data_IF_274201700899
#
_entry.id   IF_274201700899
#
_cell.length_a   1.000
_cell.length_b   1.000
_cell.length_c   1.000
_cell.angle_alpha   90.00
_cell.angle_beta   90.00
_cell.angle_gamma   90.00
#
_symmetry.space_group_name_H-M   'P 1'
#
loop_
_entity.id
_entity.type
_entity.pdbx_description
1 polymer ?
#
# COMPACT_ATOMS: atom_id res chain seq x y z
N UNK A 1 -1.50 10.66 -33.98
CA UNK A 1 -0.40 10.52 -34.05
C UNK A 1 0.66 11.61 -34.68
N UNK A 2 0.75 12.71 -35.36
CA UNK A 2 1.84 13.80 -36.15
C UNK A 2 1.70 14.71 -34.68
N UNK A 3 1.00 14.93 -33.66
CA UNK A 3 1.03 15.82 -32.67
C UNK A 3 2.02 15.08 -31.43
N UNK A 4 2.03 13.69 -31.10
CA UNK A 4 2.64 12.77 -30.81
C UNK A 4 4.09 12.90 -30.92
N UNK A 5 4.54 12.74 -32.39
CA UNK A 5 5.56 13.07 -32.85
C UNK A 5 6.48 14.15 -32.48
N UNK A 6 5.75 15.06 -32.60
CA UNK A 6 6.32 16.24 -32.07
C UNK A 6 6.73 16.52 -30.46
N UNK A 7 5.71 15.67 -29.47
CA UNK A 7 6.24 15.86 -28.60
C UNK A 7 7.11 14.58 -27.66
N UNK A 8 7.89 13.59 -28.40
CA UNK A 8 8.65 12.85 -28.44
C UNK A 8 9.84 13.42 -28.77
N UNK A 9 9.54 13.99 -29.92
CA UNK A 9 11.12 14.91 -30.47
C UNK A 9 11.49 16.50 -29.13
N UNK A 10 10.29 16.87 -28.63
CA UNK A 10 10.69 17.98 -27.79
C UNK A 10 11.16 17.01 -26.47
N UNK A 11 11.11 16.06 -25.62
CA UNK A 11 11.63 15.52 -24.78
C UNK A 11 13.50 15.30 -24.80
N UNK A 12 14.22 15.96 -24.10
CA UNK A 12 15.63 15.72 -24.47
C UNK A 12 16.02 14.35 -24.18
N UNK A 13 15.55 13.56 -23.43
CA UNK A 13 15.77 12.11 -23.48
C UNK A 13 15.91 11.04 -24.87
N UNK A 14 14.31 11.59 -25.31
CA UNK A 14 13.99 10.82 -26.64
C UNK A 14 14.27 11.44 -27.67
N UNK A 15 15.00 12.99 -28.00
CA UNK A 15 15.32 13.49 -29.14
C UNK A 15 17.02 12.97 -28.96
N UNK A 16 17.80 12.83 -28.39
CA UNK A 16 19.19 12.03 -27.73
C UNK A 16 19.06 10.79 -28.78
N UNK A 17 18.28 10.06 -28.14
CA UNK A 17 18.37 8.69 -27.87
C UNK A 17 17.47 8.14 -29.52
N UNK A 18 16.72 9.60 -30.22
CA UNK A 18 16.40 9.09 -32.01
C UNK A 18 17.60 9.32 -32.44
N UNK A 19 18.43 10.67 -32.04
CA UNK A 19 19.32 10.84 -32.98
C UNK A 19 20.72 9.61 -32.97
N UNK A 20 20.64 9.17 -32.01
CA UNK A 20 21.48 7.63 -31.74
C UNK A 20 21.46 7.07 -32.63
N UNK A 21 20.13 6.63 -32.23
CA UNK A 21 19.53 5.45 -33.50
C UNK A 21 19.64 5.31 -34.36
N UNK A 22 19.45 6.43 -35.31
CA UNK A 22 19.79 7.05 -36.66
C UNK A 22 21.14 7.03 -37.14
N UNK A 23 21.99 7.99 -36.15
CA UNK A 23 23.25 7.54 -37.02
C UNK A 23 23.85 6.18 -36.63
N UNK A 24 23.72 5.49 -35.64
CA UNK A 24 24.06 4.00 -35.62
C UNK A 24 23.10 2.74 -36.41
N UNK A 25 22.05 3.20 -36.98
CA UNK A 25 20.96 2.39 -37.65
C UNK A 25 20.51 1.36 -37.12
N UNK A 26 20.21 1.66 -35.41
CA UNK A 26 20.06 0.57 -34.88
C UNK A 26 18.79 0.63 -34.51
N UNK A 27 17.86 -0.24 -33.90
CA UNK A 27 16.37 -0.31 -33.97
C UNK A 27 16.57 0.18 -32.88
N UNK A 28 15.47 0.76 -32.12
CA UNK A 28 15.34 1.46 -30.73
C UNK A 28 13.68 1.40 -30.38
N UNK A 29 13.36 0.83 -29.71
CA UNK A 29 11.37 0.94 -29.73
C UNK A 29 11.12 1.51 -28.70
N UNK A 30 10.77 2.70 -28.30
CA UNK A 30 10.19 3.12 -27.27
C UNK A 30 8.57 2.61 -26.78
N UNK A 31 8.27 1.60 -26.14
CA UNK A 31 7.13 1.19 -25.72
C UNK A 31 6.17 1.02 -24.26
N UNK A 32 5.05 1.13 -24.58
CA UNK A 32 3.86 0.47 -23.41
C UNK A 32 3.37 1.96 -22.95
N UNK A 33 4.03 2.12 -21.45
CA UNK A 33 3.26 2.81 -20.77
C UNK A 33 3.42 4.33 -20.78
N UNK A 34 4.09 4.47 -21.13
CA UNK A 34 4.98 5.94 -21.69
C UNK A 34 3.75 6.70 -23.18
N UNK A 35 3.83 5.87 -23.92
CA UNK A 35 3.11 6.15 -25.33
C UNK A 35 1.80 6.45 -24.85
N UNK A 36 0.61 5.43 -24.31
CA UNK A 36 -0.01 5.50 -23.75
C UNK A 36 -0.62 6.88 -22.77
N UNK A 37 0.34 7.07 -21.60
CA UNK A 37 0.24 8.34 -21.21
C UNK A 37 -0.08 9.42 -22.12
N UNK A 38 1.04 9.57 -23.33
CA UNK A 38 1.65 10.02 -23.57
C UNK A 38 -0.07 10.77 -24.90
N UNK A 39 -0.57 9.68 -25.10
CA UNK A 39 -1.95 9.56 -26.13
C UNK A 39 -3.23 10.18 -25.23
N UNK A 40 -2.92 10.27 -23.91
CA UNK A 40 -3.82 10.55 -22.81
C UNK A 40 -3.98 11.87 -22.29
N UNK A 41 -2.64 12.17 -22.81
CA UNK A 41 -2.23 13.85 -22.27
C UNK A 41 -1.69 13.85 -20.89
N UNK A 42 -1.19 12.44 -20.31
CA UNK A 42 -0.53 12.82 -18.89
C UNK A 42 0.68 12.30 -19.10
N UNK A 43 1.96 12.57 -19.60
CA UNK A 43 3.03 12.14 -19.91
C UNK A 43 3.85 12.06 -18.53
N UNK A 44 4.24 10.59 -18.32
CA UNK A 44 5.19 10.66 -16.99
C UNK A 44 6.63 10.06 -17.28
N UNK A 45 7.72 10.54 -16.46
CA UNK A 45 9.51 10.29 -16.97
C UNK A 45 9.28 8.62 -17.01
N UNK A 46 8.67 7.90 -17.03
CA UNK A 46 9.38 6.13 -17.55
C UNK A 46 9.23 6.17 -18.33
N UNK A 47 10.47 5.78 -19.12
CA UNK A 47 10.46 5.16 -20.33
C UNK A 47 10.95 3.83 -20.64
N UNK A 48 9.96 3.12 -21.11
CA UNK A 48 10.47 1.65 -21.38
C UNK A 48 10.99 1.30 -22.92
N UNK A 49 12.19 1.19 -22.88
CA UNK A 49 12.61 1.19 -24.34
C UNK A 49 12.86 -0.91 -24.44
N UNK A 50 12.70 -0.90 -25.76
CA UNK A 50 12.87 -2.35 -26.53
C UNK A 50 14.45 -2.31 -27.45
N UNK A 51 15.17 -3.13 -27.50
CA UNK A 51 16.12 -3.65 -28.70
C UNK A 51 15.91 -4.75 -29.12
N UNK A 52 16.84 -5.03 -30.12
CA UNK A 52 16.89 -6.75 -30.90
C UNK A 52 18.41 -6.85 -29.84
N UNK A 53 18.01 -8.49 -29.74
CA UNK A 53 19.60 -8.87 -28.89
C UNK A 53 20.86 -9.29 -29.10
N UNK A 54 20.90 -8.64 -30.69
CA UNK A 54 22.50 -8.75 -31.22
C UNK A 54 22.84 -7.08 -31.19
N UNK A 55 22.02 -6.11 -30.43
CA UNK A 55 22.26 -4.63 -30.01
C UNK A 55 22.65 -4.94 -28.70
N UNK A 56 23.35 -5.51 -28.08
CA UNK A 56 23.31 -5.27 -26.69
C UNK A 56 25.14 -4.28 -26.45
N UNK A 57 25.55 -3.89 -27.23
CA UNK A 57 26.52 -3.00 -27.58
C UNK A 57 25.94 -1.42 -27.59
N UNK A 58 24.81 -1.77 -28.03
CA UNK A 58 23.88 -0.24 -28.06
C UNK A 58 23.89 0.29 -26.71
N UNK A 59 23.77 -0.45 -25.55
CA UNK A 59 23.27 0.20 -24.41
C UNK A 59 24.57 0.46 -23.65
N UNK A 60 26.05 0.25 -24.00
CA UNK A 60 27.57 1.35 -23.55
C UNK A 60 27.23 2.31 -24.00
N UNK A 61 26.72 2.65 -25.25
CA UNK A 61 26.74 4.07 -26.36
C UNK A 61 24.95 4.96 -26.00
N UNK A 62 24.43 3.88 -25.23
CA UNK A 62 23.37 5.15 -24.46
C UNK A 62 23.69 5.55 -23.24
N UNK A 63 24.62 4.71 -22.21
CA UNK A 63 24.81 5.24 -20.84
C UNK A 63 25.90 6.50 -21.16
N UNK A 64 26.87 6.45 -22.28
CA UNK A 64 27.89 7.22 -22.46
C UNK A 64 27.01 8.49 -23.06
N UNK A 65 25.87 8.50 -24.09
CA UNK A 65 25.22 9.92 -24.39
C UNK A 65 24.24 10.03 -23.50
N UNK A 66 23.92 9.73 -22.55
CA UNK A 66 22.77 9.65 -21.85
C UNK A 66 23.46 10.44 -20.20
N UNK A 67 24.94 10.32 -20.22
CA UNK A 67 25.70 10.01 -18.78
C UNK A 67 24.87 9.56 -17.68
N UNK A 68 24.37 8.38 -18.25
CA UNK A 68 24.23 7.58 -17.15
C UNK A 68 24.88 6.07 -17.22
N UNK A 69 24.61 5.47 -15.89
CA UNK A 69 24.65 3.86 -16.01
C UNK A 69 23.61 3.00 -15.73
N UNK A 70 23.42 1.90 -16.75
CA UNK A 70 22.46 1.03 -16.47
C UNK A 70 22.91 -0.38 -15.32
N UNK A 71 22.16 -0.42 -14.34
CA UNK A 71 21.70 -1.51 -13.33
C UNK A 71 21.47 -2.58 -14.28
N UNK A 72 21.78 -4.05 -13.60
CA UNK A 72 20.85 -5.00 -14.47
C UNK A 72 20.27 -5.96 -13.29
N UNK A 73 18.55 -5.91 -13.70
CA UNK A 73 17.57 -6.44 -12.78
C UNK A 73 17.15 -7.45 -13.21
N UNK A 74 17.06 -9.04 -12.70
CA UNK A 74 16.68 -10.02 -12.90
C UNK A 74 17.64 -10.60 -13.23
N UNK A 75 17.36 -12.33 -13.13
CA UNK A 75 17.99 -13.38 -13.24
C UNK A 75 18.22 -13.48 -14.71
N UNK A 76 19.91 -13.65 -14.80
CA UNK A 76 20.42 -13.91 -16.30
C UNK A 76 19.62 -15.41 -16.84
N UNK A 77 19.20 -16.60 -15.99
CA UNK A 77 18.68 -17.68 -16.82
C UNK A 77 17.83 -17.35 -17.14
N UNK A 78 16.86 -16.30 -17.04
CA UNK A 78 15.38 -16.55 -17.88
C UNK A 78 15.18 -15.49 -19.36
N UNK A 79 16.71 -15.29 -19.75
CA UNK A 79 16.59 -14.04 -21.15
C UNK A 79 15.33 -13.11 -21.07
N UNK A 80 14.98 -12.63 -19.38
CA UNK A 80 14.20 -11.22 -18.83
C UNK A 80 14.96 -10.01 -18.09
N UNK A 81 16.50 -10.24 -18.67
CA UNK A 81 17.54 -9.62 -17.92
C UNK A 81 16.90 -7.93 -18.08
N UNK A 82 16.44 -7.14 -17.52
CA UNK A 82 15.98 -5.42 -17.48
C UNK A 82 17.25 -4.80 -17.09
N UNK A 83 17.83 -3.72 -18.12
CA UNK A 83 18.57 -2.73 -17.79
C UNK A 83 17.97 -1.44 -17.30
N UNK A 84 17.91 -1.10 -16.35
CA UNK A 84 17.39 0.05 -15.86
C UNK A 84 18.32 1.07 -15.19
N UNK A 85 17.88 2.15 -15.32
CA UNK A 85 18.60 3.97 -14.64
C UNK A 85 17.50 4.68 -13.88
N UNK A 86 17.59 4.55 -12.42
CA UNK A 86 16.77 5.37 -11.72
C UNK A 86 17.46 7.01 -10.99
N UNK A 87 16.99 7.95 -11.62
CA UNK A 87 17.15 9.22 -11.17
C UNK A 87 16.05 10.60 -11.17
N UNK A 88 16.24 10.68 -9.52
CA UNK A 88 15.19 11.64 -8.87
C UNK A 88 13.56 11.32 -9.51
N UNK A 89 12.96 11.40 -10.48
CA UNK A 89 11.99 11.15 -10.57
C UNK A 89 11.09 10.73 -11.80
N UNK A 90 12.53 10.10 -12.62
CA UNK A 90 12.91 9.46 -13.93
C UNK A 90 13.38 8.08 -13.46
N UNK A 91 12.62 7.12 -14.28
CA UNK A 91 13.22 5.75 -14.83
C UNK A 91 13.13 5.82 -15.98
N UNK A 92 14.23 4.79 -16.78
CA UNK A 92 14.09 4.10 -17.73
C UNK A 92 14.71 2.86 -17.59
N UNK A 93 13.64 1.79 -18.02
CA UNK A 93 14.00 0.15 -18.06
C UNK A 93 14.41 0.37 -19.82
N UNK A 94 15.62 -0.72 -20.30
CA UNK A 94 15.72 -1.09 -21.33
C UNK A 94 15.65 -2.90 -21.21
N UNK A 95 15.03 -3.61 -21.96
CA UNK A 95 14.81 -5.12 -22.33
C UNK A 95 14.89 -5.15 -23.87
N UNK A 96 15.35 -6.71 -23.53
CA UNK A 96 15.52 -7.38 -25.46
C UNK A 96 14.40 -8.15 -26.35
N UNK A 97 14.04 -7.58 -27.58
CA UNK A 97 12.90 -7.97 -27.80
C UNK A 97 12.04 -9.44 -27.42
N UNK A 98 11.23 -9.65 -27.02
CA UNK A 98 10.43 -10.85 -26.77
C UNK A 98 9.88 -11.80 -28.03
N UNK A 99 11.00 -11.82 -28.95
CA UNK A 99 10.15 -12.45 -30.30
C UNK A 99 11.52 -12.01 -31.19
N UNK A 100 11.51 -12.27 -32.29
CA UNK A 100 12.23 -11.60 -33.32
C UNK A 100 11.56 -10.25 -34.07
N UNK A 101 11.13 -9.81 -34.21
CA UNK A 101 10.13 -8.45 -34.57
C UNK A 101 9.57 -7.70 -33.71
N UNK A 102 9.32 -6.21 -33.64
CA UNK A 102 8.73 -5.68 -32.46
C UNK A 102 6.84 -5.99 -32.54
N UNK A 103 6.30 -6.53 -33.31
CA UNK A 103 5.21 -6.96 -33.48
C UNK A 103 5.01 -8.25 -32.66
N UNK A 104 5.95 -8.90 -32.66
CA UNK A 104 5.79 -10.10 -31.85
C UNK A 104 5.84 -10.12 -30.24
N UNK A 105 6.62 -8.89 -30.14
CA UNK A 105 6.73 -8.34 -28.86
C UNK A 105 5.18 -7.98 -28.18
N UNK A 106 4.82 -7.13 -29.41
CA UNK A 106 3.52 -6.48 -28.67
C UNK A 106 2.56 -7.54 -28.78
N UNK A 107 2.02 -8.56 -29.39
CA UNK A 107 1.24 -9.86 -28.83
C UNK A 107 1.98 -10.66 -27.81
N UNK A 108 2.61 -10.03 -27.23
CA UNK A 108 2.73 -10.91 -25.86
C UNK A 108 2.44 -9.87 -24.61
N UNK A 109 2.60 -8.51 -24.89
CA UNK A 109 2.35 -8.07 -23.78
C UNK A 109 0.47 -8.08 -23.06
N UNK A 110 0.39 -7.59 -21.71
CA UNK A 110 -0.48 -7.93 -21.07
C UNK A 110 -1.77 -7.40 -21.79
N UNK A 111 -1.94 -5.55 -22.29
CA UNK A 111 -2.98 -5.26 -22.65
C UNK A 111 -2.81 -4.57 -23.89
N UNK A 112 -4.00 -4.21 -24.53
CA UNK A 112 -3.86 -3.76 -26.17
C UNK A 112 -3.12 -2.25 -25.76
N UNK A 113 -3.35 -1.58 -24.63
CA UNK A 113 -3.33 -0.14 -24.38
C UNK A 113 -1.81 0.11 -23.60
N UNK A 114 -1.37 -0.89 -23.65
CA UNK A 114 0.48 -1.08 -23.60
C UNK A 114 1.22 -1.55 -24.53
N UNK A 115 0.23 -2.07 -25.67
CA UNK A 115 0.81 -3.14 -27.07
C UNK A 115 1.16 -1.85 -28.23
N UNK A 116 1.86 -0.81 -27.64
CA UNK A 116 1.99 0.22 -28.62
C UNK A 116 3.89 0.45 -28.95
N UNK A 117 4.08 0.72 -29.71
CA UNK A 117 5.67 1.06 -29.76
C UNK A 117 6.04 2.26 -30.69
N UNK A 118 7.17 3.05 -30.34
CA UNK A 118 7.45 4.12 -31.33
C UNK A 118 9.09 3.45 -31.41
N UNK A 119 9.48 3.27 -33.20
CA UNK A 119 10.66 3.40 -33.54
C UNK A 119 11.42 4.72 -33.63
N UNK A 120 12.49 4.93 -32.58
CA UNK A 120 12.74 6.13 -32.84
C UNK A 120 14.06 6.09 -34.01
N UNK A 121 14.03 5.37 -34.31
CA UNK A 121 14.94 4.77 -35.88
C UNK A 121 14.82 5.72 -36.65
N UNK A 122 13.34 4.47 -37.18
CA UNK A 122 12.56 5.20 -38.26
C UNK A 122 11.29 6.31 -38.40
N UNK A 123 11.04 6.63 -36.51
CA UNK A 123 9.88 7.12 -36.72
C UNK A 123 8.00 7.07 -37.11
N UNK A 124 8.13 5.19 -36.38
CA UNK A 124 6.99 4.91 -37.13
C UNK A 124 6.57 4.34 -35.86
N UNK A 125 5.53 4.25 -36.00
CA UNK A 125 4.20 3.47 -34.79
C UNK A 125 4.04 2.29 -35.19
N UNK A 126 4.13 1.00 -34.20
CA UNK A 126 3.76 -0.42 -34.24
C UNK A 126 2.81 -0.43 -32.95
N UNK A 127 1.84 -1.36 -33.38
CA UNK A 127 0.57 -1.23 -32.55
C UNK A 127 -0.29 -2.61 -32.61
N UNK A 128 -0.58 -3.39 -31.84
CA UNK A 128 -1.74 -4.45 -31.91
C UNK A 128 -2.99 -3.79 -32.55
N UNK A 129 -3.76 -4.71 -33.03
CA UNK A 129 -5.28 -3.79 -33.71
C UNK A 129 -6.58 -3.76 -32.02
N UNK A 130 -6.59 -3.11 -32.34
CA UNK A 130 -7.57 -2.07 -31.47
C UNK A 130 -6.90 -1.56 -30.50
N UNK A 131 -5.55 -1.32 -30.33
CA UNK A 131 -4.93 -0.63 -29.08
C UNK A 131 -5.27 0.78 -29.31
N UNK A 132 -5.07 1.90 -30.65
CA UNK A 132 -5.55 2.71 -30.42
C UNK A 132 -6.78 3.06 -30.21
N UNK A 133 -7.96 2.31 -30.25
CA UNK A 133 -9.38 2.58 -29.83
C UNK A 133 -9.67 2.27 -28.70
N UNK A 134 -8.95 1.21 -28.17
CA UNK A 134 -8.95 1.34 -26.47
C UNK A 134 -8.72 2.24 -25.95
N UNK A 135 -7.16 2.65 -25.97
CA UNK A 135 -7.07 4.10 -25.51
C UNK A 135 -8.11 5.10 -25.30
N UNK A 136 -8.85 5.35 -26.92
CA UNK A 136 -9.92 6.28 -26.83
C UNK A 136 -11.02 5.70 -26.28
N UNK A 137 -11.32 4.54 -26.15
CA UNK A 137 -12.61 4.25 -25.60
C UNK A 137 -12.58 4.04 -23.78
N UNK A 138 -11.24 4.11 -23.77
CA UNK A 138 -10.61 4.10 -22.10
C UNK A 138 -11.20 2.77 -21.81
N UNK A 139 -10.38 1.45 -22.62
CA UNK A 139 -10.89 0.26 -22.61
C UNK A 139 -9.64 -0.48 -22.11
N UNK A 140 -10.07 -1.60 -21.29
CA UNK A 140 -8.74 -2.25 -20.70
C UNK A 140 -9.04 -3.87 -21.09
N UNK A 141 -8.42 -4.00 -22.08
CA UNK A 141 -8.49 -5.44 -23.03
C UNK A 141 -7.21 -5.96 -23.01
N UNK A 142 -7.19 -7.58 -22.96
CA UNK A 142 -6.07 -8.48 -23.35
C UNK A 142 -5.62 -8.35 -24.90
N UNK A 143 -4.14 -8.25 -24.91
CA UNK A 143 -3.96 -8.68 -26.02
C UNK A 143 -4.50 -10.08 -26.92
N UNK A 144 -4.53 -11.26 -25.78
CA UNK A 144 -4.87 -12.19 -26.19
C UNK A 144 -5.61 -13.11 -25.30
N UNK A 145 -6.23 -14.35 -25.83
CA UNK A 145 -7.00 -14.89 -25.49
C UNK A 145 -6.35 -16.14 -24.17
N UNK A 146 -4.91 -16.04 -24.37
CA UNK A 146 -4.07 -16.58 -23.55
C UNK A 146 -2.85 -15.55 -22.77
N UNK A 147 -3.69 -14.23 -22.88
CA UNK A 147 -2.54 -13.46 -21.67
C UNK A 147 -2.67 -13.57 -20.05
N UNK A 148 -3.44 -14.29 -19.79
CA UNK A 148 -4.02 -15.04 -18.81
C UNK A 148 -3.46 -15.57 -18.08
N UNK A 149 -3.15 -16.57 -19.00
CA UNK A 149 -2.69 -18.16 -19.20
C UNK A 149 -1.22 -17.57 -19.06
N UNK A 150 -0.64 -17.17 -19.88
CA UNK A 150 0.98 -16.58 -19.83
C UNK A 150 1.16 -16.14 -18.26
N UNK A 151 0.54 -15.17 -17.76
CA UNK A 151 0.83 -14.76 -16.30
C UNK A 151 0.00 -14.33 -15.66
N UNK A 152 -0.54 -15.07 -14.76
CA UNK A 152 -2.24 -14.85 -14.03
C UNK A 152 -2.03 -13.21 -13.10
N UNK A 153 -0.52 -12.61 -12.85
CA UNK A 153 -0.25 -11.70 -12.39
C UNK A 153 -1.45 -10.22 -12.98
N UNK A 154 -1.49 -10.90 -14.56
CA UNK A 154 -2.23 -9.90 -15.46
C UNK A 154 -3.71 -9.26 -15.21
N UNK A 155 -4.01 -10.18 -14.40
CA UNK A 155 -5.76 -10.41 -13.53
C UNK A 155 -5.48 -9.04 -11.91
N UNK A 156 -4.66 -8.91 -11.64
CA UNK A 156 -3.96 -8.05 -10.39
C UNK A 156 -3.73 -6.61 -11.44
N UNK A 157 -2.98 -6.86 -12.40
CA UNK A 157 -2.45 -5.92 -13.27
C UNK A 157 -3.59 -4.66 -13.77
N UNK A 158 -4.54 -5.76 -14.42
CA UNK A 158 -5.76 -5.18 -15.06
C UNK A 158 -6.71 -3.95 -14.00
N UNK A 159 -7.04 -4.69 -12.87
CA UNK A 159 -7.57 -4.41 -11.28
C UNK A 159 -6.64 -2.76 -11.30
N UNK A 160 -5.41 -3.14 -11.18
CA UNK A 160 -4.28 -1.27 -11.05
C UNK A 160 -4.96 -0.56 -12.06
N UNK A 161 -5.09 -0.91 -13.22
CA UNK A 161 -5.11 0.20 -14.32
C UNK A 161 -6.41 0.82 -14.15
N UNK A 162 -7.40 0.21 -13.43
CA UNK A 162 -8.65 0.64 -13.26
C UNK A 162 -8.49 1.87 -12.28
N UNK A 163 -7.44 1.70 -11.11
CA UNK A 163 -7.55 2.31 -10.28
C UNK A 163 -6.22 3.50 -10.45
N UNK A 164 -5.45 3.34 -11.62
CA UNK A 164 -4.71 4.25 -11.99
C UNK A 164 -4.95 4.49 -13.86
N UNK A 165 -5.63 4.52 -14.18
CA UNK A 165 -5.73 5.04 -15.34
C UNK A 165 -7.73 5.81 -15.02
N UNK A 166 -7.96 7.35 -15.42
CA UNK A 166 -8.97 7.80 -15.28
C UNK A 166 -10.12 7.36 -16.36
N UNK A 167 -11.03 6.89 -15.65
CA UNK A 167 -12.71 7.02 -15.92
C UNK A 167 -12.42 5.68 -17.04
N UNK A 168 -11.05 4.67 -16.89
CA UNK A 168 -11.05 3.29 -17.42
C UNK A 168 -11.96 2.12 -17.06
N UNK A 169 -12.46 1.51 -17.82
CA UNK A 169 -13.41 0.40 -17.20
C UNK A 169 -12.80 -0.95 -18.42
N UNK A 170 -12.89 -2.06 -17.80
CA UNK A 170 -12.67 -3.63 -18.07
C UNK A 170 -13.46 -3.73 -19.09
N UNK A 171 -13.16 -4.56 -20.17
CA UNK A 171 -13.96 -5.86 -20.78
C UNK A 171 -14.86 -6.85 -20.28
N UNK A 172 -15.46 -6.89 -20.69
CA UNK A 172 -16.51 -7.86 -20.38
C UNK A 172 -16.13 -9.41 -20.04
N UNK A 173 -15.35 -9.64 -21.48
CA UNK A 173 -14.31 -10.80 -21.74
C UNK A 173 -13.47 -10.79 -20.71
N UNK A 174 -12.74 -9.92 -19.87
CA UNK A 174 -11.85 -10.03 -19.47
C UNK A 174 -12.27 -10.24 -17.88
N UNK A 175 -13.40 -9.34 -17.56
CA UNK A 175 -13.73 -9.78 -16.48
C UNK A 175 -14.69 -11.67 -16.19
N UNK A 176 -14.64 -11.40 -17.34
CA UNK A 176 -15.49 -13.41 -17.07
C UNK A 176 -14.06 -14.16 -16.55
N UNK A 177 -13.17 -14.01 -17.79
CA UNK A 177 -11.62 -14.89 -18.10
C UNK A 177 -10.99 -14.50 -16.32
N UNK A 178 -11.03 -13.56 -15.87
CA UNK A 178 -10.25 -12.97 -14.29
C UNK A 178 -11.50 -13.91 -13.58
N UNK A 179 -12.79 -14.29 -13.69
CA UNK A 179 -13.75 -14.80 -12.43
C UNK A 179 -13.73 -16.36 -13.39
N UNK A 180 -13.17 -16.82 -13.86
CA UNK A 180 -12.61 -18.23 -14.29
C UNK A 180 -11.42 -18.34 -13.82
N UNK A 181 -10.61 -17.90 -14.07
CA UNK A 181 -9.28 -17.79 -13.96
C UNK A 181 -8.83 -17.78 -12.69
N UNK A 182 -9.43 -17.17 -11.61
CA UNK A 182 -8.84 -16.45 -10.42
C UNK A 182 -7.88 -17.01 -9.62
N UNK A 183 -7.77 -18.97 -9.54
CA UNK A 183 -7.81 -19.55 -8.85
C UNK A 183 -5.96 -19.79 -9.39
N UNK A 184 -5.53 -19.29 -10.71
CA UNK A 184 -4.28 -19.43 -11.23
C UNK A 184 -3.32 -18.07 -10.28
N UNK A 185 -4.10 -17.17 -9.57
CA UNK A 185 -3.29 -16.19 -8.85
C UNK A 185 -2.50 -16.98 -7.63
N UNK A 186 -3.01 -18.28 -7.40
CA UNK A 186 -1.94 -18.71 -6.11
C UNK A 186 -1.13 -19.33 -6.67
N UNK A 187 -1.03 -19.70 -7.67
CA UNK A 187 0.62 -20.54 -8.38
C UNK A 187 1.93 -19.15 -8.24
N UNK A 188 1.37 -17.73 -8.00
CA UNK A 188 2.58 -16.96 -7.99
C UNK A 188 3.08 -16.56 -6.86
N UNK A 189 4.26 -16.33 -7.01
CA UNK A 189 5.09 -15.39 -6.30
C UNK A 189 4.59 -14.70 -5.01
N UNK A 190 4.51 -14.53 -3.94
CA UNK A 190 3.88 -13.90 -2.72
C UNK A 190 3.77 -12.44 -2.86
N UNK A 191 5.76 -12.21 -3.28
CA UNK A 191 6.10 -10.98 -3.60
C UNK A 191 5.39 -9.98 -4.78
N UNK A 192 5.23 -11.07 -5.37
CA UNK A 192 4.83 -10.39 -7.43
C UNK A 192 3.21 -9.91 -6.72
N UNK A 193 2.39 -11.18 -5.95
CA UNK A 193 1.27 -10.44 -5.69
C UNK A 193 1.11 -9.15 -5.06
N UNK A 194 1.48 -9.00 -3.64
CA UNK A 194 2.44 -8.49 -3.46
C UNK A 194 2.10 -6.70 -3.60
N UNK A 195 3.57 -7.16 -4.41
CA UNK A 195 3.50 -5.60 -5.43
C UNK A 195 2.62 -4.86 -6.25
N UNK A 196 1.31 -6.29 -6.53
CA UNK A 196 0.65 -5.64 -7.36
C UNK A 196 -0.94 -4.56 -6.10
N UNK A 197 -0.69 -5.65 -5.14
CA UNK A 197 -1.73 -4.97 -4.28
C UNK A 197 -1.01 -3.82 -3.40
N UNK A 198 0.09 -3.76 -3.55
CA UNK A 198 0.67 -2.16 -3.00
C UNK A 198 0.34 -1.34 -3.98
N UNK A 199 0.37 -1.44 -4.98
CA UNK A 199 0.42 -0.28 -6.16
C UNK A 199 -1.19 -0.20 -6.40
N UNK A 200 -2.23 -0.95 -5.85
CA UNK A 200 -3.14 -0.54 -5.55
C UNK A 200 -4.27 -0.08 -4.76
N UNK A 201 -3.57 -0.43 -3.83
CA UNK A 201 -3.40 0.43 -1.87
C UNK A 201 -3.05 1.84 -2.60
N UNK A 202 -1.63 1.84 -3.08
CA UNK A 202 -1.27 3.34 -3.21
C UNK A 202 -1.34 4.27 -4.38
N UNK A 203 -2.85 3.73 -5.17
CA UNK A 203 -3.50 4.50 -6.38
C UNK A 203 -4.42 5.59 -5.65
N UNK A 204 -4.48 6.10 -7.09
CA UNK A 204 -5.39 7.80 -6.38
C UNK A 204 -7.06 7.03 -6.11
N UNK A 205 -7.23 5.43 -6.51
CA UNK A 205 -8.45 5.01 -6.28
C UNK A 205 -8.56 3.55 -5.61
N UNK A 206 -8.20 3.63 -4.61
CA UNK A 206 -8.05 2.61 -3.70
C UNK A 206 -9.24 1.66 -3.38
N UNK A 207 -10.39 2.32 -3.39
CA UNK A 207 -11.78 1.86 -3.09
C UNK A 207 -12.08 1.17 -4.32
N UNK A 208 -12.26 1.76 -5.69
CA UNK A 208 -11.76 0.63 -7.19
C UNK A 208 -11.34 -0.67 -6.97
N UNK A 209 -9.86 -0.78 -6.50
CA UNK A 209 -9.49 -1.51 -6.64
C UNK A 209 -9.92 -2.96 -5.67
N UNK A 210 -10.02 -2.31 -4.35
CA UNK A 210 -10.46 -3.39 -3.61
C UNK A 210 -11.89 -3.87 -3.96
N UNK A 211 -12.85 -3.15 -4.46
CA UNK A 211 -14.11 -2.98 -4.46
C UNK A 211 -14.33 -4.40 -6.07
N UNK A 212 -13.41 -4.01 -6.98
CA UNK A 212 -13.07 -4.78 -8.42
C UNK A 212 -12.24 -6.24 -7.80
N UNK A 213 -11.64 -6.39 -7.18
CA UNK A 213 -11.27 -7.38 -6.17
C UNK A 213 -11.93 -8.44 -5.82
N UNK A 214 -12.84 -7.72 -4.90
CA UNK A 214 -13.96 -8.48 -4.16
C UNK A 214 -14.94 -8.89 -5.19
N UNK A 215 -15.55 -8.16 -6.34
CA UNK A 215 -16.77 -8.32 -7.59
C UNK A 215 -15.62 -9.54 -8.37
N UNK A 216 -14.73 -9.83 -8.50
CA UNK A 216 -14.09 -10.68 -9.26
C UNK A 216 -13.78 -11.99 -8.38
N UNK A 217 -13.83 -12.10 -7.57
CA UNK A 217 -13.60 -12.90 -6.50
C UNK A 217 -12.40 -13.19 -5.95
N UNK A 218 -11.36 -13.00 -6.84
CA UNK A 218 -10.04 -12.53 -6.15
C UNK A 218 -9.51 -12.42 -5.01
N UNK A 219 -10.32 -10.87 -4.16
CA UNK A 219 -10.17 -11.02 -2.77
C UNK A 219 -10.48 -12.06 -1.58
N UNK A 220 -11.45 -12.77 -2.38
CA UNK A 220 -11.32 -13.88 -1.57
C UNK A 220 -10.81 -15.19 -1.52
N UNK A 221 -9.68 -15.19 -3.14
CA UNK A 221 -9.21 -16.41 -3.55
C UNK A 221 -8.00 -16.18 -2.96
N UNK A 222 -6.95 -14.91 -2.89
CA UNK A 222 -5.82 -14.45 -2.22
C UNK A 222 -6.07 -14.84 -0.34
N UNK A 223 -7.67 -14.18 -0.08
CA UNK A 223 -7.56 -13.95 1.39
C UNK A 223 -8.91 -14.47 1.70
N UNK A 224 -9.01 -16.10 1.69
CA UNK A 224 -9.53 -16.99 2.07
C UNK A 224 -10.43 -16.76 3.75
N UNK A 225 -9.38 -16.11 4.75
CA UNK A 225 -10.03 -15.44 5.66
C UNK A 225 -11.53 -14.13 5.82
N UNK A 226 -11.44 -14.07 4.87
CA UNK A 226 -12.28 -12.97 4.88
C UNK A 226 -13.95 -13.72 4.22
N UNK A 227 -13.71 -15.18 3.60
CA UNK A 227 -15.29 -15.50 3.67
C UNK A 227 -16.01 -15.79 4.50
N UNK A 228 -15.94 -15.85 5.83
CA UNK A 228 -16.30 -15.99 6.92
C UNK A 228 -17.01 -14.21 7.36
N UNK A 229 -16.81 -13.60 6.50
CA UNK A 229 -17.42 -11.98 6.81
C UNK A 229 -18.54 -11.51 6.30
N UNK A 230 -18.91 -12.77 4.95
CA UNK A 230 -19.94 -12.01 4.62
C UNK A 230 -21.41 -12.27 5.34
N UNK A 231 -22.39 -11.53 5.13
CA UNK A 231 -23.62 -11.07 5.97
C UNK A 231 -23.32 -11.64 7.50
N UNK A 232 -22.19 -11.67 7.79
CA UNK A 232 -21.86 -11.49 9.28
C UNK A 232 -22.15 -9.97 9.69
N UNK A 233 -23.65 -10.25 10.20
CA UNK A 233 -23.68 -9.27 11.16
C UNK A 233 -23.45 -8.60 12.05
N UNK A 234 -23.39 -7.05 12.20
CA UNK A 234 -22.60 -6.26 13.37
C UNK A 234 -24.01 -5.95 14.58
N UNK A 235 -23.43 -5.12 15.04
CA UNK A 235 -24.62 -4.50 16.42
C UNK A 235 -24.67 -3.13 15.67
N UNK A 236 -25.88 -2.62 16.47
CA UNK A 236 -26.52 -1.61 16.08
C UNK A 236 -26.08 0.33 15.24
N UNK A 237 -24.26 -0.53 15.79
CA UNK A 237 -23.82 0.49 15.36
C UNK A 237 -23.22 0.82 13.98
N UNK A 238 -23.56 -0.44 13.03
CA UNK A 238 -22.93 -0.48 11.78
C UNK A 238 -24.03 -0.86 10.64
N UNK A 239 -24.09 -0.55 10.14
CA UNK A 239 -25.43 -0.65 8.79
C UNK A 239 -24.86 -2.00 7.88
N UNK A 240 -23.68 -2.58 7.73
CA UNK A 240 -23.26 -3.01 6.63
C UNK A 240 -22.98 -4.31 8.05
N UNK A 241 -22.80 -5.66 7.04
CA UNK A 241 -21.81 -6.66 7.16
C UNK A 241 -20.06 -6.28 7.60
N UNK A 242 -19.62 -7.03 8.39
CA UNK A 242 -18.27 -7.16 9.31
C UNK A 242 -17.43 -6.99 7.24
N UNK A 243 -17.39 -7.71 6.16
CA UNK A 243 -17.00 -7.90 4.90
C UNK A 243 -16.94 -6.14 4.11
N UNK A 244 -18.36 -6.25 3.96
CA UNK A 244 -18.96 -4.56 3.51
C UNK A 244 -18.00 -3.29 4.19
N UNK A 245 -18.03 -3.46 5.24
CA UNK A 245 -17.30 -2.21 6.49
C UNK A 245 -15.78 -2.27 6.16
N UNK A 246 -15.28 -3.50 6.06
CA UNK A 246 -14.13 -3.53 6.26
C UNK A 246 -13.57 -2.77 4.33
N UNK A 247 -14.06 -3.30 3.57
CA UNK A 247 -14.35 -2.59 1.84
C UNK A 247 -14.59 -1.43 1.67
N UNK A 248 -15.17 -0.69 3.13
CA UNK A 248 -15.83 0.71 2.72
C UNK A 248 -15.05 1.40 3.44
N UNK A 249 -14.22 0.96 5.01
CA UNK A 249 -13.17 1.65 5.48
C UNK A 249 -11.68 2.60 4.21
N UNK A 250 -11.71 1.81 3.38
CA UNK A 250 -10.45 1.75 2.63
C UNK A 250 -10.91 3.10 1.88
N UNK A 251 -12.24 3.68 1.45
CA UNK A 251 -12.95 4.38 0.78
C UNK A 251 -12.27 5.68 2.16
N UNK A 252 -12.95 5.44 3.17
CA UNK A 252 -12.86 6.46 4.00
C UNK A 252 -11.70 6.83 4.65
N UNK A 253 -10.59 6.28 4.55
CA UNK A 253 -8.95 6.80 4.90
C UNK A 253 -8.63 7.95 3.92
N UNK A 254 -9.01 8.11 2.80
CA UNK A 254 -8.69 9.70 1.57
C UNK A 254 -9.24 10.58 2.63
N UNK A 255 -10.83 10.40 3.13
CA UNK A 255 -11.28 11.37 4.07
C UNK A 255 -10.59 12.14 5.05
N UNK A 256 -10.18 10.78 5.82
CA UNK A 256 -9.19 10.75 7.33
C UNK A 256 -7.71 11.52 7.05
N UNK A 257 -7.10 11.54 6.18
CA UNK A 257 -6.24 12.03 5.39
C UNK A 257 -6.39 13.42 5.65
N UNK A 258 -7.31 13.88 4.62
CA UNK A 258 -8.35 15.54 4.56
C UNK A 258 -8.26 15.82 5.58
N UNK A 259 -8.91 15.12 6.66
CA UNK A 259 -9.19 15.66 7.85
C UNK A 259 -7.90 16.07 8.53
N UNK A 260 -7.48 14.90 8.96
CA UNK A 260 -5.85 15.20 9.37
C UNK A 260 -5.25 16.69 9.14
N UNK A 261 -5.25 16.32 7.86
CA UNK A 261 -4.64 17.46 6.83
C UNK A 261 -4.98 18.85 7.16
N UNK A 262 -5.98 19.08 7.93
CA UNK A 262 -7.02 20.60 7.92
C UNK A 262 -6.82 20.46 9.04
N UNK A 263 -6.51 19.63 10.46
CA UNK A 263 -6.38 19.98 11.38
C UNK A 263 -5.17 19.75 12.00
N UNK A 264 -4.09 19.33 11.59
CA UNK A 264 -2.95 18.69 11.95
C UNK A 264 -2.13 18.81 11.13
N UNK A 265 -1.30 20.07 10.40
CA UNK A 265 -0.88 20.17 8.94
C UNK A 265 0.82 19.19 9.27
N UNK A 266 1.23 18.80 10.08
CA UNK A 266 2.78 18.81 10.63
C UNK A 266 3.19 16.90 10.36
N UNK A 267 1.89 16.37 9.79
CA UNK A 267 2.32 14.29 10.18
C UNK A 267 2.56 14.59 8.62
N UNK A 268 3.45 13.95 8.13
CA UNK A 268 4.68 13.30 6.84
C UNK A 268 4.09 12.06 7.11
N UNK A 269 3.60 11.44 6.25
CA UNK A 269 3.55 9.80 6.11
C UNK A 269 4.18 9.08 4.91
N UNK A 270 5.00 8.08 5.17
CA UNK A 270 6.08 7.52 4.20
C UNK A 270 4.52 6.62 3.37
N UNK A 271 5.26 6.28 2.07
CA UNK A 271 4.35 5.55 1.40
C UNK A 271 4.31 4.02 2.33
N UNK A 272 5.35 3.60 2.80
CA UNK A 272 4.90 2.47 3.83
C UNK A 272 3.89 2.63 5.27
N UNK A 273 3.68 4.09 5.71
CA UNK A 273 3.23 4.09 6.50
C UNK A 273 1.85 4.16 5.79
N UNK A 274 1.50 4.38 4.73
CA UNK A 274 0.17 4.76 3.80
C UNK A 274 -0.34 3.48 3.46
N UNK A 275 0.51 2.27 3.35
CA UNK A 275 0.43 0.94 2.91
C UNK A 275 0.17 0.05 4.43
N UNK A 276 0.58 0.94 5.60
CA UNK A 276 0.82 0.01 6.47
C UNK A 276 -0.86 0.37 7.12
N UNK A 277 -1.43 1.39 7.18
CA UNK A 277 -2.66 2.04 7.44
C UNK A 277 -3.97 1.13 7.00
N UNK A 278 -3.74 1.33 5.30
CA UNK A 278 -4.38 0.30 4.56
C UNK A 278 -4.69 -1.43 4.71
N UNK A 279 -3.59 -1.81 4.96
CA UNK A 279 -4.23 -2.82 5.39
C UNK A 279 -4.33 -3.33 6.55
N UNK A 280 -3.54 -2.26 7.73
CA UNK A 280 -4.39 -2.48 8.82
C UNK A 280 -5.88 -2.64 9.02
N UNK A 281 -6.47 -1.60 8.16
CA UNK A 281 -7.70 -1.13 8.34
C UNK A 281 -8.73 -2.78 7.03
N UNK A 282 -8.17 -3.23 6.45
CA UNK A 282 -8.46 -4.09 5.39
C UNK A 282 -8.95 -5.33 6.61
N UNK A 283 -7.87 -5.51 7.59
CA UNK A 283 -7.46 -6.51 8.26
C UNK A 283 -7.79 -6.68 9.86
N UNK A 284 -8.55 -5.68 10.14
CA UNK A 284 -8.75 -4.82 11.44
C UNK A 284 -10.18 -6.15 12.55
N UNK A 285 -10.80 -6.02 11.66
CA UNK A 285 -11.71 -6.75 11.96
C UNK A 285 -12.41 -8.53 11.60
N UNK A 286 -11.58 -8.83 10.89
CA UNK A 286 -10.98 -10.39 10.33
C UNK A 286 -11.32 -11.66 11.13
N UNK A 287 -10.48 -10.96 12.81
CA UNK A 287 -10.79 -12.08 13.35
C UNK A 287 -12.78 -12.00 14.39
N UNK A 288 -13.72 -11.23 13.81
CA UNK A 288 -14.79 -11.46 14.32
C UNK A 288 -15.68 -12.54 13.71
N UNK A 289 -15.26 -13.23 12.85
CA UNK A 289 -16.26 -14.53 12.36
C UNK A 289 -15.92 -15.69 13.29
N UNK A 290 -14.78 -15.75 14.23
CA UNK A 290 -13.96 -16.75 15.10
C UNK A 290 -14.94 -16.30 16.46
N UNK A 291 -15.17 -14.75 16.91
CA UNK A 291 -15.54 -14.85 17.88
C UNK A 291 -17.19 -14.31 18.18
N UNK A 292 -17.57 -14.35 17.34
CA UNK A 292 -18.95 -14.23 17.16
C UNK A 292 -19.84 -14.62 18.27
N UNK A 293 -20.86 -13.66 18.98
CA UNK A 293 -21.65 -14.42 20.32
C UNK A 293 -22.54 -13.35 20.31
N UNK A 294 -24.25 -14.19 21.03
CA UNK A 294 -25.14 -13.17 21.33
C UNK A 294 -25.32 -13.76 22.76
N UNK A 295 -25.22 -12.23 23.13
CA UNK A 295 -25.94 -12.41 24.89
C UNK A 295 -27.48 -13.14 24.65
N UNK A 296 -27.93 -13.19 26.40
CA UNK A 296 -29.40 -13.57 26.42
C UNK A 296 -30.82 -12.75 25.43
N UNK A 297 -30.13 -11.57 25.22
CA UNK A 297 -31.53 -10.30 24.41
C UNK A 297 -30.69 -10.03 23.29
N UNK A 298 -30.26 -11.26 22.33
CA UNK A 298 -29.71 -11.67 21.64
C UNK A 298 -28.63 -10.41 20.84
N UNK A 299 -28.53 -9.45 21.43
CA UNK A 299 -27.22 -8.29 21.20
C UNK A 299 -25.49 -9.23 20.70
N UNK A 300 -25.63 -8.59 19.81
CA UNK A 300 -24.20 -9.48 19.31
C UNK A 300 -22.64 -9.01 20.02
N UNK A 301 -21.75 -9.59 20.11
CA UNK A 301 -21.12 -8.90 20.68
C UNK A 301 -19.88 -10.02 19.69
N UNK A 302 -18.14 -9.50 19.84
CA UNK A 302 -17.08 -9.72 19.33
C UNK A 302 -15.84 -10.05 20.32
N UNK A 303 -15.79 -10.43 21.41
CA UNK A 303 -15.13 -10.41 22.34
C UNK A 303 -13.71 -10.99 22.24
N UNK A 304 -12.55 -10.06 22.26
CA UNK A 304 -11.07 -10.37 21.59
C UNK A 304 -10.52 -10.36 20.03
N UNK A 305 -11.65 -10.31 19.38
CA UNK A 305 -11.43 -10.23 17.98
C UNK A 305 -10.24 -9.74 17.48
N UNK A 306 -9.15 -8.87 17.70
CA UNK A 306 -8.22 -8.19 18.03
C UNK A 306 -7.59 -9.09 18.05
N UNK A 307 -7.13 -9.95 19.24
CA UNK A 307 -6.22 -11.17 18.86
C UNK A 307 -6.61 -12.02 17.77
N UNK A 308 -7.93 -12.57 17.61
CA UNK A 308 -7.96 -13.39 16.19
C UNK A 308 -7.51 -12.48 14.96
N UNK A 309 -8.26 -11.01 14.73
CA UNK A 309 -7.39 -10.33 13.93
C UNK A 309 -5.95 -10.55 13.49
N UNK A 310 -5.30 -10.38 14.43
CA UNK A 310 -3.74 -10.28 14.48
C UNK A 310 -3.52 -12.20 13.77
N UNK A 311 -3.75 -13.30 14.37
CA UNK A 311 -3.51 -14.15 14.11
C UNK A 311 -3.77 -14.42 12.66
N UNK A 312 -5.04 -14.04 12.38
CA UNK A 312 -5.33 -14.19 10.86
C UNK A 312 -4.55 -13.30 9.73
N UNK A 313 -3.86 -12.30 10.27
CA UNK A 313 -3.74 -11.05 9.68
C UNK A 313 -1.80 -11.75 9.17
N UNK A 314 -1.30 -12.37 10.21
CA UNK A 314 -0.17 -12.73 10.18
C UNK A 314 -0.31 -13.52 9.28
N UNK A 315 -0.80 -15.06 9.12
CA UNK A 315 -0.95 -15.68 8.05
C UNK A 315 -1.45 -15.23 6.91
N UNK A 316 -1.68 -13.99 6.90
CA UNK A 316 -2.01 -13.25 5.48
C UNK A 316 -0.65 -12.96 4.94
N UNK A 317 -0.34 -11.84 5.58
CA UNK A 317 1.20 -11.55 5.75
C UNK A 317 2.69 -12.09 5.13
N UNK A 318 1.74 -13.21 5.96
CA UNK A 318 3.46 -14.56 5.62
C UNK A 318 3.40 -14.85 4.39
N UNK A 319 2.04 -15.42 3.64
CA UNK A 319 1.90 -16.00 2.89
C UNK A 319 1.96 -14.89 0.86
N UNK A 320 1.76 -13.84 1.35
CA UNK A 320 2.52 -12.77 0.53
C UNK A 320 3.39 -12.16 0.73
N UNK A 321 4.38 -12.35 1.66
CA UNK A 321 6.11 -12.13 2.11
C UNK A 321 5.97 -10.94 2.25
N UNK A 322 5.55 -10.05 3.35
CA UNK A 322 5.51 -8.60 3.91
C UNK A 322 7.02 -9.06 4.95
N UNK A 323 7.37 -7.48 4.61
CA UNK A 323 8.77 -7.58 5.30
C UNK A 323 8.22 -7.63 7.34
N UNK A 324 9.02 -8.03 7.97
CA UNK A 324 9.07 -7.83 9.37
C UNK A 324 8.67 -6.54 9.71
N UNK A 325 9.20 -5.29 9.31
CA UNK A 325 8.71 -4.10 9.43
C UNK A 325 7.34 -3.43 9.32
N UNK A 326 6.88 -4.16 8.32
CA UNK A 326 5.71 -3.70 8.23
C UNK A 326 4.32 -4.40 8.41
N UNK A 327 4.98 -5.75 8.79
CA UNK A 327 4.01 -6.63 9.67
C UNK A 327 3.73 -6.07 11.00
N UNK A 328 5.28 -5.65 11.63
CA UNK A 328 4.50 -5.58 13.19
C UNK A 328 3.94 -4.31 13.34
N UNK A 329 4.25 -2.90 12.38
CA UNK A 329 3.53 -2.08 12.31
C UNK A 329 1.85 -2.25 12.03
N UNK A 330 1.43 -3.52 10.82
CA UNK A 330 -0.07 -3.46 10.55
C UNK A 330 -0.76 -3.92 11.95
N UNK A 331 0.32 -5.04 12.38
CA UNK A 331 -0.17 -5.72 14.65
C UNK A 331 -0.84 -4.73 15.27
N UNK A 332 0.65 -4.05 15.04
CA UNK A 332 0.51 -3.05 15.82
C UNK A 332 -0.86 -2.25 16.26
N UNK A 333 -1.18 -1.76 14.92
CA UNK A 333 -2.82 -0.99 14.58
C UNK A 333 -3.67 -1.16 14.72
N UNK A 334 -3.29 -3.05 14.11
CA UNK A 334 -4.92 -4.03 14.55
C UNK A 334 -4.73 -4.00 16.34
N UNK A 335 -3.68 -4.54 16.57
CA UNK A 335 -4.02 -4.57 18.20
C UNK A 335 -4.56 -3.26 19.24
N UNK A 336 -4.64 -2.20 18.25
CA UNK A 336 -4.60 -1.02 19.20
C UNK A 336 -6.43 -0.42 18.86
N UNK A 337 -6.80 -0.51 17.90
CA UNK A 337 -7.69 -0.26 16.43
C UNK A 337 -8.75 0.29 17.92
N UNK A 338 -9.40 -0.56 18.84
CA UNK A 338 -10.24 -0.28 19.36
C UNK A 338 -10.42 1.08 20.43
N UNK A 339 -8.87 1.27 20.68
CA UNK A 339 -8.69 2.06 21.89
C UNK A 339 -9.20 3.16 21.91
N UNK A 340 -9.27 4.13 21.02
CA UNK A 340 -9.02 5.27 20.50
C UNK A 340 -11.16 5.49 20.84
N UNK A 341 -11.89 4.47 20.79
CA UNK A 341 -13.41 4.52 20.18
C UNK A 341 -13.46 3.59 21.44
N UNK A 342 -13.32 3.37 22.32
CA UNK A 342 -13.65 2.90 23.61
C UNK A 342 -13.42 3.86 24.82
N UNK A 343 -12.67 5.37 24.60
CA UNK A 343 -12.77 6.21 25.12
C UNK A 343 -14.16 7.13 25.37
N UNK A 344 -13.91 7.62 26.97
CA UNK A 344 -15.34 7.99 27.80
C UNK A 344 -15.12 10.03 27.34
N UNK A 345 -16.30 10.44 27.27
CA UNK A 345 -15.82 11.82 27.44
C UNK A 345 -15.37 12.59 28.45
N UNK A 346 -15.32 11.49 29.95
CA UNK A 346 -14.47 11.87 30.99
C UNK A 346 -12.97 11.67 30.90
N UNK A 347 -12.32 10.93 29.97
CA UNK A 347 -11.48 10.74 29.62
C UNK A 347 -10.10 11.33 29.99
N UNK A 348 -9.43 11.15 30.98
CA UNK A 348 -8.40 12.39 31.52
C UNK A 348 -6.80 12.41 30.72
N UNK A 349 -6.70 13.41 30.52
CA UNK A 349 -5.41 13.76 30.05
C UNK A 349 -4.26 13.10 29.88
N UNK A 350 -4.17 12.46 31.65
CA UNK A 350 -3.17 10.98 31.78
C UNK A 350 -3.35 9.92 31.11
N UNK A 351 -4.42 9.45 30.59
CA UNK A 351 -4.91 8.37 29.94
C UNK A 351 -4.41 8.20 28.80
N UNK A 352 -4.92 9.39 28.03
CA UNK A 352 -4.36 10.19 26.48
C UNK A 352 -3.03 10.14 26.25
N UNK A 353 -1.77 10.56 27.65
CA UNK A 353 -0.59 10.52 27.33
C UNK A 353 -0.52 9.14 27.36
N UNK A 354 -0.91 7.73 28.54
CA UNK A 354 0.12 7.10 28.00
C UNK A 354 -0.61 6.14 26.87
N UNK A 355 -1.56 6.16 26.46
CA UNK A 355 -2.40 5.88 24.97
C UNK A 355 -1.40 6.00 23.83
N UNK A 356 -0.59 7.49 23.84
CA UNK A 356 0.16 8.13 22.81
C UNK A 356 1.64 7.51 23.21
N UNK A 357 2.09 7.49 24.55
CA UNK A 357 3.41 6.65 24.56
C UNK A 357 3.21 5.16 24.57
N UNK A 358 2.04 4.48 24.53
CA UNK A 358 2.50 3.09 24.88
C UNK A 358 2.20 2.39 22.55
N UNK A 359 1.53 3.44 22.49
CA UNK A 359 1.11 3.40 20.31
C UNK A 359 2.34 3.96 20.06
N UNK A 360 2.84 4.55 20.26
CA UNK A 360 4.56 5.25 19.98
C UNK A 360 4.45 6.04 18.54
N UNK A 361 5.17 5.77 17.73
CA UNK A 361 5.15 6.72 16.21
C UNK A 361 3.93 5.96 15.48
N UNK A 362 3.49 5.13 15.60
CA UNK A 362 2.33 4.96 14.93
C UNK A 362 0.53 5.50 15.23
N UNK A 363 1.12 6.62 16.49
CA UNK A 363 -0.06 7.46 16.76
C UNK A 363 -0.89 8.03 15.65
N UNK A 364 -0.49 8.52 14.62
CA UNK A 364 -0.86 9.59 13.51
C UNK A 364 -1.68 7.81 12.86
N UNK A 365 -1.09 7.21 12.42
CA UNK A 365 -1.62 6.04 12.03
C UNK A 365 -2.91 5.24 12.33
N UNK A 366 -2.73 5.43 13.81
CA UNK A 366 -3.84 5.01 14.94
C UNK A 366 -5.37 5.99 14.82
N UNK A 367 -4.72 7.20 14.50
CA UNK A 367 -6.15 8.05 14.54
C UNK A 367 -6.70 8.19 13.57
N UNK A 368 -5.48 8.04 12.41
CA UNK A 368 -6.25 8.03 10.83
C UNK A 368 -7.40 6.79 10.57
N UNK A 369 -6.92 5.77 11.50
CA UNK A 369 -7.68 4.43 11.67
C UNK A 369 -8.93 4.79 12.07
N UNK A 370 -8.41 4.65 13.33
CA UNK A 370 -9.97 5.61 14.06
C UNK A 370 -11.01 6.42 13.16
N UNK A 371 -10.71 7.52 12.69
CA UNK A 371 -11.52 8.72 11.86
C UNK A 371 -12.44 7.48 10.75
N UNK A 372 -11.23 6.87 9.84
CA UNK A 372 -11.64 5.62 9.33
C UNK A 372 -12.80 4.73 9.49
N UNK A 373 -12.59 4.24 10.71
CA UNK A 373 -13.18 3.21 10.96
C UNK A 373 -14.52 3.89 11.47
N UNK A 374 -14.87 4.93 12.51
CA UNK A 374 -16.26 5.24 12.78
C UNK A 374 -17.11 5.98 11.49
N UNK A 375 -15.98 6.78 10.50
CA UNK A 375 -17.17 7.09 9.62
C UNK A 375 -17.14 6.00 8.53
N UNK A 376 -16.57 4.79 8.68
CA UNK A 376 -17.07 3.50 7.61
C UNK A 376 -18.23 2.92 8.34
N UNK A 377 -18.67 2.88 9.77
CA UNK A 377 -19.98 2.70 10.23
C UNK A 377 -21.08 3.29 10.28
N UNK A 378 -20.95 4.66 10.17
CA UNK A 378 -21.84 5.20 9.87
C UNK A 378 -22.93 4.87 9.41
N UNK A 379 -24.60 4.65 9.81
CA UNK A 379 -25.35 3.93 9.19
C UNK A 379 -26.05 5.70 8.21
N UNK A 380 -27.39 5.49 7.46
CA UNK A 380 -27.75 6.61 6.35
C UNK A 380 -27.74 7.28 7.44
N UNK A 381 -28.29 7.09 8.54
CA UNK A 381 -29.25 7.93 9.31
C UNK A 381 -28.20 9.00 10.04
N UNK A 382 -27.14 8.56 10.11
CA UNK A 382 -25.65 9.56 11.07
C UNK A 382 -25.63 10.49 10.65
N UNK A 383 -25.64 11.81 10.31
CA UNK A 383 -25.05 13.11 9.45
C UNK A 383 -23.86 13.68 9.99
N UNK A 384 -23.94 12.82 11.71
CA UNK A 384 -22.71 13.80 12.63
C UNK A 384 -21.97 12.87 13.18
N UNK A 385 -20.83 13.19 12.58
CA UNK A 385 -19.59 12.56 13.31
C UNK A 385 -19.58 12.46 14.82
N UNK A 386 -19.17 11.64 15.18
CA UNK A 386 -18.97 11.53 17.02
C UNK A 386 -18.32 12.31 17.09
N UNK A 387 -18.47 13.90 17.87
CA UNK A 387 -17.53 14.78 18.10
C UNK A 387 -16.74 14.61 19.40
N UNK A 388 -17.27 13.17 20.17
CA UNK A 388 -15.97 12.78 21.38
C UNK A 388 -15.10 11.90 20.49
N UNK A 389 -15.46 11.05 19.24
CA UNK A 389 -14.44 10.63 18.81
C UNK A 389 -13.02 11.44 18.55
N UNK A 390 -13.48 12.62 17.49
CA UNK A 390 -12.67 13.70 16.93
C UNK A 390 -12.15 14.44 17.93
N UNK A 391 -12.78 14.53 18.98
CA UNK A 391 -11.92 15.40 20.27
C UNK A 391 -10.88 15.30 20.84
N UNK A 392 -11.24 13.61 20.66
CA UNK A 392 -9.69 12.72 21.68
C UNK A 392 -9.24 12.75 20.48
N UNK A 393 -8.81 12.44 19.30
CA UNK A 393 -8.29 12.29 17.97
C UNK A 393 -7.16 13.83 17.86
N UNK A 394 -7.77 14.95 18.21
CA UNK A 394 -7.41 16.40 18.22
C UNK A 394 -6.34 15.86 19.03
N UNK A 395 -6.83 15.96 20.00
CA UNK A 395 -6.38 15.78 22.17
C UNK A 395 -5.09 15.11 21.46
N UNK A 396 -5.20 13.38 21.27
CA UNK A 396 -4.17 12.60 20.92
C UNK A 396 -2.53 13.21 20.26
N UNK A 397 -3.39 13.95 18.88
CA UNK A 397 -2.27 14.29 17.90
C UNK A 397 -1.50 15.86 18.34
N UNK A 398 -2.13 16.34 19.29
CA UNK A 398 -1.36 17.25 20.25
C UNK A 398 -0.68 17.06 20.85
N UNK A 399 -0.74 15.32 21.35
CA UNK A 399 0.20 15.36 22.55
C UNK A 399 1.31 14.48 21.78
N UNK A 400 1.03 14.13 20.49
CA UNK A 400 1.92 13.48 20.10
C UNK A 400 2.86 14.49 19.25
N UNK A 401 2.69 15.59 19.52
CA UNK A 401 3.61 16.74 19.16
C UNK A 401 4.60 16.95 20.19
N UNK A 402 4.31 16.45 21.29
CA UNK A 402 5.12 16.67 22.49
C UNK A 402 6.06 15.51 22.71
N UNK A 403 7.28 15.35 22.20
CA UNK A 403 8.68 14.56 21.80
C UNK A 403 8.60 13.41 22.93
N UNK A 404 8.57 14.31 24.48
CA UNK A 404 8.37 13.53 25.41
C UNK A 404 7.48 12.51 26.26
N UNK A 405 6.84 13.17 25.57
CA UNK A 405 5.23 11.98 26.01
C UNK A 405 5.62 10.80 24.82
N UNK A 406 5.63 10.74 23.44
CA UNK A 406 6.38 9.73 22.57
C UNK A 406 7.53 8.93 23.22
N UNK A 407 8.83 9.45 23.27
CA UNK A 407 10.03 9.43 23.54
C UNK A 407 10.77 9.98 24.93
N UNK A 408 9.90 9.72 26.23
CA UNK A 408 10.40 10.36 27.40
C UNK A 408 11.92 9.88 27.15
N UNK A 409 12.76 11.09 27.76
CA UNK A 409 13.75 11.32 28.21
C UNK A 409 14.14 10.18 29.73
N UNK A 410 14.79 8.73 29.64
CA UNK A 410 15.36 8.31 30.20
C UNK A 410 15.48 8.58 32.04
N UNK A 411 15.20 9.26 32.53
CA UNK A 411 15.62 9.20 34.42
C UNK A 411 16.57 8.47 35.03
N UNK A 412 16.06 7.15 35.32
CA UNK A 412 17.08 6.26 35.18
C UNK A 412 17.05 5.01 34.13
N UNK A 413 18.33 4.23 34.29
CA UNK A 413 19.02 2.78 33.17
C UNK A 413 18.81 2.02 34.38
N UNK A 414 18.94 0.70 33.42
CA UNK A 414 18.94 -0.80 33.92
C UNK A 414 19.88 -0.81 35.26
N UNK A 415 21.16 0.04 35.29
CA UNK A 415 22.13 -0.26 36.27
C UNK A 415 21.08 0.51 37.51
N UNK A 416 20.76 1.86 37.79
CA UNK A 416 19.68 1.82 38.85
C UNK A 416 19.09 1.18 39.44
N UNK A 417 18.39 0.53 38.50
CA UNK A 417 17.19 -0.98 38.91
C UNK A 417 18.63 -1.83 39.62
N UNK A 418 19.55 -2.67 38.88
CA UNK A 418 20.34 -3.31 39.71
C UNK A 418 21.12 -3.17 40.36
N UNK A 419 21.39 -1.93 40.79
CA UNK A 419 21.84 -1.78 42.09
C UNK A 419 20.96 -1.75 43.28
N UNK A 420 19.45 -1.91 43.03
CA UNK A 420 18.85 -2.36 44.15
C UNK A 420 18.67 -3.96 44.13
N UNK A 421 19.28 -4.64 43.96
CA UNK A 421 19.72 -6.37 44.03
C UNK A 421 19.00 -7.11 42.79
N UNK A 422 18.44 -6.41 42.17
CA UNK A 422 17.65 -7.15 40.59
C UNK A 422 19.39 -7.23 39.54
N UNK A 423 18.60 -8.55 39.23
CA UNK A 423 19.34 -9.67 38.63
C UNK A 423 19.07 -8.75 37.03
N UNK A 424 19.67 -8.86 36.25
CA UNK A 424 19.29 -8.39 34.71
C UNK A 424 18.54 -9.59 33.79
N UNK A 425 17.86 -8.79 33.30
CA UNK A 425 16.42 -9.65 32.57
C UNK A 425 15.30 -8.95 32.83
N UNK A 426 14.04 -9.56 32.44
CA UNK A 426 12.66 -9.12 32.50
C UNK A 426 12.23 -8.09 33.55
N UNK A 427 12.39 -8.51 34.50
CA UNK A 427 12.06 -7.74 35.35
C UNK A 427 12.08 -6.06 35.69
N UNK A 428 13.37 -6.16 35.26
CA UNK A 428 14.31 -4.66 35.13
C UNK A 428 13.65 -4.04 33.71
N UNK A 429 13.18 -4.26 32.99
CA UNK A 429 12.64 -3.64 31.85
C UNK A 429 11.09 -3.35 32.51
N UNK A 430 10.42 -4.50 33.13
CA UNK A 430 8.97 -3.83 33.76
C UNK A 430 9.03 -2.84 34.45
N UNK A 431 10.21 -2.94 35.49
CA UNK A 431 10.14 -1.40 36.43
C UNK A 431 11.05 -0.34 35.48
N UNK A 432 11.60 -0.17 34.72
CA UNK A 432 12.37 0.64 33.75
C UNK A 432 10.89 1.73 32.85
N UNK A 433 9.80 0.17 32.49
CA UNK A 433 8.82 0.81 31.96
C UNK A 433 7.52 1.06 33.24
N UNK A 434 7.63 0.70 34.42
CA UNK A 434 6.66 1.61 35.15
C UNK A 434 7.38 2.68 35.09
N UNK A 435 8.07 3.22 35.59
CA UNK A 435 8.95 4.64 35.83
C UNK A 435 8.58 5.74 34.75
N UNK A 436 9.02 4.71 33.53
CA UNK A 436 9.10 5.60 32.41
C UNK A 436 7.33 5.88 32.26
N UNK A 437 6.50 5.32 32.14
CA UNK A 437 4.55 5.07 32.38
C UNK A 437 4.50 6.46 33.50
N UNK A 438 5.01 6.56 34.82
CA UNK A 438 4.83 7.77 35.49
C UNK A 438 5.53 8.96 35.28
N UNK A 439 6.60 8.96 34.87
CA UNK A 439 7.42 10.09 34.08
C UNK A 439 5.57 10.58 32.59
N UNK A 440 5.47 10.29 32.15
CA UNK A 440 4.67 10.48 31.04
C UNK A 440 3.42 10.96 31.70
N UNK A 441 2.65 10.04 32.55
CA UNK A 441 1.93 10.68 33.42
C UNK A 441 2.10 11.39 34.06
N UNK A 442 3.09 12.72 33.99
CA UNK A 442 3.84 13.63 34.87
C UNK A 442 4.05 13.39 36.50
N UNK A 443 3.72 12.25 36.95
CA UNK A 443 4.00 11.98 38.25
C UNK A 443 5.39 12.32 39.00
N UNK A 444 6.33 12.04 38.02
CA UNK A 444 7.93 11.99 38.14
C UNK A 444 8.59 13.00 37.03
N UNK A 445 9.31 13.94 37.66
CA UNK A 445 9.45 15.08 37.07
C UNK A 445 11.00 15.57 36.56
N UNK A 446 11.86 14.42 37.17
CA UNK A 446 12.99 14.21 37.44
C UNK A 446 14.14 13.10 37.76
N UNK A 447 15.48 12.57 37.80
CA UNK A 447 15.80 11.72 38.11
C UNK A 447 15.78 11.46 39.94
N UNK A 448 15.85 12.19 40.56
CA UNK A 448 15.60 12.36 42.14
C UNK A 448 14.41 11.98 42.49
N UNK A 449 13.40 12.22 41.51
CA UNK A 449 11.69 11.68 42.08
C UNK A 449 11.42 10.26 41.63
N UNK A 450 12.60 10.02 39.89
CA UNK A 450 12.27 8.42 39.56
C UNK A 450 13.22 7.64 40.83
N UNK A 451 14.39 7.99 41.07
CA UNK A 451 15.38 6.92 42.41
C UNK A 451 14.16 7.16 43.77
N UNK A 452 13.67 7.63 44.10
CA UNK A 452 12.88 7.71 45.55
C UNK A 452 11.33 6.71 44.84
N UNK A 453 10.71 6.94 44.09
CA UNK A 453 9.61 6.10 43.73
C UNK A 453 10.06 4.55 43.62
N UNK A 454 11.50 4.08 42.80
CA UNK A 454 12.33 2.94 42.66
C UNK A 454 12.08 2.63 43.41
N UNK A 455 12.96 3.34 45.19
CA UNK A 455 13.40 2.51 45.93
C UNK A 455 12.18 2.32 46.86
N UNK A 456 10.95 3.19 47.31
CA UNK A 456 9.65 3.20 47.91
C UNK A 456 8.93 1.79 47.32
N UNK A 457 8.87 1.68 46.37
CA UNK A 457 7.94 0.62 45.16
C UNK A 457 9.13 -0.44 45.00
N UNK A 458 9.71 -0.48 44.56
CA UNK A 458 10.61 -1.94 44.53
C UNK A 458 12.08 -2.23 45.17
N UNK A 459 11.93 -0.97 46.28
CA UNK A 459 13.76 -1.61 47.16
C UNK A 459 13.40 -2.39 47.71
N UNK A 460 14.62 -3.37 47.49
CA UNK A 460 14.34 -4.96 48.97
C UNK A 460 14.87 -4.49 49.88
#
# INVERSE_FOLDING_TARGET
MGNIKQEIHKDPILSKLSRLAKEKKTPLFLVGGYLRDLLLGTPRKDFDFVLPKDASMFIAIMEEVLCLHFFKVGKEEMNTTTYRIIKEDMSIDLTFLQGETIEEDLQRRDFTINAIAFSLQDEFFHYVEGSLEDIQKKLIRTVSNHSIDQDPLRMLRAIRYLCTLDGFVMDEELKEEISLKKGMILSLPGERIKTELDQILLSPQPAIGIKSLYKSNLLLTLFPEFKGLENLGQNEHHHLDVLFHSLLIIEKISWAFDWVARNHQEICLTQEDRLSLYYAALFHDIGKQDTYSKDEKGKVHFLDHESFSIQAAERIMERVRFSNLMKNKILHLIKNHMRILNLSRETKETALKRLVHQVGDETPLLVLHTLSDKEASRGILSIQIDEVVENHCLRILKLFNEKDIVHPPSFITGHDVMALGYSSGPRVGEILNFIRQKQVEGEIKNREEALRVLREKFGI
#
